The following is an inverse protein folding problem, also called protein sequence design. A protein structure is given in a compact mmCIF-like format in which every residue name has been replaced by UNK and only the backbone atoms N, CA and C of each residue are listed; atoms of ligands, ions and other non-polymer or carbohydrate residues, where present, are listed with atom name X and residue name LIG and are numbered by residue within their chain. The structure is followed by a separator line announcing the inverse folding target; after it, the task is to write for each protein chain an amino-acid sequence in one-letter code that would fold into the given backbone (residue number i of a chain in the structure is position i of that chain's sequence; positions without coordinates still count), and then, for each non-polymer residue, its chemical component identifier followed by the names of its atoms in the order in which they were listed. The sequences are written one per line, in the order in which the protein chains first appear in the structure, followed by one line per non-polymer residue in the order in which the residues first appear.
data_IF_232752336980
#
_entry.id   IF_232752336980
#
_cell.length_a   1.000
_cell.length_b   1.000
_cell.length_c   1.000
_cell.angle_alpha   90.00
_cell.angle_beta   90.00
_cell.angle_gamma   90.00
#
_symmetry.space_group_name_H-M   'P 1'
#
loop_
_entity.id
_entity.type
_entity.pdbx_description
1 polymer ?
#
# COMPACT_ATOMS: atom_id res chain seq x y z
N UNK A 1 -8.71 -20.57 38.08
CA UNK A 1 -9.63 -20.89 37.43
C UNK A 1 -9.88 -19.52 36.28
N UNK A 2 -9.83 -20.04 35.27
CA UNK A 2 -9.19 -18.79 33.86
C UNK A 2 -10.96 -18.90 33.81
N UNK A 3 -11.09 -17.01 33.14
CA UNK A 3 -12.40 -16.77 32.63
C UNK A 3 -12.33 -17.10 31.28
N UNK A 4 -13.54 -17.76 30.42
CA UNK A 4 -13.88 -18.44 29.74
C UNK A 4 -14.38 -16.59 28.68
N UNK A 5 -13.49 -16.17 27.95
CA UNK A 5 -13.94 -15.11 27.50
C UNK A 5 -15.35 -15.24 26.02
N UNK A 6 -16.20 -15.93 26.24
CA UNK A 6 -17.33 -16.79 25.08
C UNK A 6 -17.47 -15.80 24.24
N UNK A 7 -16.61 -15.33 22.90
CA UNK A 7 -16.81 -14.26 21.90
C UNK A 7 -17.41 -15.34 20.94
N UNK A 8 -19.23 -15.15 21.22
CA UNK A 8 -19.91 -15.65 20.03
C UNK A 8 -20.15 -14.60 18.79
N UNK A 9 -19.74 -14.78 18.28
CA UNK A 9 -20.02 -13.60 16.94
C UNK A 9 -21.34 -14.49 16.80
N UNK A 10 -22.39 -13.19 16.71
CA UNK A 10 -23.88 -13.76 16.00
C UNK A 10 -24.08 -14.52 15.00
N UNK A 11 -23.84 -15.69 14.68
CA UNK A 11 -23.69 -16.65 13.35
C UNK A 11 -25.56 -16.82 13.02
N UNK A 12 -26.53 -16.27 12.88
CA UNK A 12 -27.91 -16.32 12.20
C UNK A 12 -29.01 -16.14 13.09
N UNK A 13 -29.03 -15.00 13.64
CA UNK A 13 -30.50 -14.52 14.18
C UNK A 13 -31.17 -13.89 13.12
N UNK A 14 -32.88 -14.47 13.33
CA UNK A 14 -33.30 -13.92 12.28
C UNK A 14 -33.50 -12.35 12.64
N UNK A 15 -33.42 -11.35 12.03
CA UNK A 15 -33.03 -9.47 12.05
C UNK A 15 -32.12 -8.88 12.25
N UNK A 16 -30.72 -9.53 11.42
CA UNK A 16 -29.67 -8.78 10.80
C UNK A 16 -29.97 -7.78 9.88
N UNK A 17 -30.30 -7.06 10.68
CA UNK A 17 -30.33 -5.47 9.79
C UNK A 17 -28.85 -5.03 8.58
N UNK A 18 -29.18 -4.14 7.37
CA UNK A 18 -28.10 -3.72 6.97
C UNK A 18 -27.11 -2.79 8.25
N UNK A 19 -27.85 -1.66 8.86
CA UNK A 19 -27.17 -0.97 9.61
C UNK A 19 -26.85 -1.49 11.00
N UNK A 20 -27.27 -3.16 11.11
CA UNK A 20 -25.80 -3.29 12.59
C UNK A 20 -24.32 -3.84 11.51
N UNK A 21 -24.47 -4.06 10.48
CA UNK A 21 -22.96 -4.34 9.93
C UNK A 21 -22.66 -2.76 9.70
N UNK A 22 -22.92 -2.13 9.00
CA UNK A 22 -22.80 -0.69 9.24
C UNK A 22 -21.92 -0.16 10.23
N UNK A 23 -22.97 -0.50 11.33
CA UNK A 23 -22.61 0.27 13.16
C UNK A 23 -21.10 -0.55 13.05
N UNK A 24 -21.19 -1.82 13.11
CA UNK A 24 -20.08 -2.94 13.20
C UNK A 24 -18.64 -2.34 12.64
N UNK A 25 -18.70 -2.08 11.36
CA UNK A 25 -17.69 -1.63 10.19
C UNK A 25 -17.34 -0.33 10.90
N UNK A 26 -18.18 0.29 11.81
CA UNK A 26 -17.69 1.92 12.12
C UNK A 26 -16.83 1.70 13.00
N UNK A 27 -17.41 0.88 13.75
CA UNK A 27 -16.59 0.72 15.55
C UNK A 27 -15.25 -0.26 15.08
N UNK A 28 -15.53 -0.81 13.96
CA UNK A 28 -14.16 -1.90 13.55
C UNK A 28 -13.03 -0.55 13.03
N UNK A 29 -13.73 0.47 12.16
CA UNK A 29 -12.93 1.46 11.80
C UNK A 29 -12.00 2.32 12.85
N UNK A 30 -13.21 2.77 13.67
CA UNK A 30 -12.38 3.47 14.90
C UNK A 30 -11.62 2.73 15.69
N UNK A 31 -11.53 1.91 15.98
CA UNK A 31 -10.33 0.50 16.86
C UNK A 31 -9.16 0.83 15.84
N UNK A 32 -9.21 0.36 14.18
CA UNK A 32 -8.06 0.50 13.48
C UNK A 32 -7.52 1.91 13.69
N UNK A 33 -8.13 3.39 13.38
CA UNK A 33 -7.80 4.23 13.59
C UNK A 33 -7.02 4.92 14.67
N UNK A 34 -7.24 4.21 16.14
CA UNK A 34 -6.55 4.29 17.26
C UNK A 34 -5.70 3.48 17.52
N UNK A 35 -5.34 2.22 17.03
CA UNK A 35 -4.48 1.52 17.08
C UNK A 35 -3.47 2.71 15.96
N UNK A 36 -3.60 2.93 14.75
CA UNK A 36 -2.94 3.45 13.62
C UNK A 36 -1.78 4.99 14.78
N UNK A 37 -2.64 5.47 15.37
CA UNK A 37 -2.56 6.60 16.03
C UNK A 37 -2.01 6.54 17.23
N UNK A 38 -1.79 5.14 17.56
CA UNK A 38 -0.64 4.88 18.87
C UNK A 38 0.45 5.21 18.98
N UNK A 39 1.02 5.00 20.13
CA UNK A 39 2.77 5.75 20.01
C UNK A 39 3.05 4.38 19.60
N UNK A 40 2.61 3.64 20.29
CA UNK A 40 3.37 2.23 19.96
C UNK A 40 3.34 1.80 18.87
N UNK A 41 2.70 1.92 17.84
CA UNK A 41 2.17 1.33 16.88
C UNK A 41 2.87 2.58 15.65
N UNK A 42 3.19 3.91 16.24
CA UNK A 42 3.99 5.21 15.64
C UNK A 42 5.74 4.42 15.44
N UNK A 43 6.47 4.23 16.98
CA UNK A 43 7.17 3.55 17.34
C UNK A 43 7.94 2.81 16.35
N UNK A 44 7.18 1.72 15.78
CA UNK A 44 7.25 0.18 14.93
C UNK A 44 7.47 0.99 13.82
N UNK A 45 6.08 1.77 13.09
CA UNK A 45 5.87 1.95 11.92
C UNK A 45 6.52 3.26 11.51
N UNK A 46 6.95 3.47 12.17
CA UNK A 46 7.71 5.28 12.15
C UNK A 46 6.95 6.47 11.86
N UNK A 47 6.90 7.72 12.74
CA UNK A 47 6.28 8.71 12.61
C UNK A 47 5.86 9.18 11.29
N UNK A 48 4.59 9.22 10.72
CA UNK A 48 3.97 9.68 10.00
C UNK A 48 4.01 9.15 9.00
N UNK A 49 4.24 7.25 9.15
CA UNK A 49 4.12 6.35 8.04
C UNK A 49 5.10 5.97 7.45
N UNK A 50 6.11 6.83 7.97
CA UNK A 50 7.92 6.54 7.08
C UNK A 50 7.98 5.46 6.42
N UNK A 51 7.76 4.53 7.39
CA UNK A 51 8.08 3.05 6.94
C UNK A 51 7.71 2.54 5.80
N UNK A 52 6.09 2.85 5.51
CA UNK A 52 5.27 2.62 4.41
C UNK A 52 5.48 3.59 2.89
N UNK A 53 6.01 4.83 3.31
CA UNK A 53 6.63 5.50 2.30
C UNK A 53 7.76 5.06 1.60
N UNK A 54 8.31 4.24 2.43
CA UNK A 54 10.08 3.21 2.10
C UNK A 54 10.00 2.65 1.48
N UNK A 55 8.36 1.99 2.16
CA UNK A 55 8.16 0.52 0.80
C UNK A 55 7.83 0.81 -0.54
N UNK A 56 6.48 2.34 -0.15
CA UNK A 56 5.89 2.46 -1.44
C UNK A 56 7.44 3.57 -2.62
N UNK A 57 7.88 3.80 -1.89
CA UNK A 57 9.12 4.06 -2.94
C UNK A 57 9.99 3.45 -3.62
N UNK A 58 10.52 2.63 -2.67
CA UNK A 58 11.16 1.67 -2.97
C UNK A 58 10.19 0.41 -4.07
N UNK A 59 9.22 0.01 -3.70
CA UNK A 59 7.89 -1.03 -4.73
C UNK A 59 8.39 0.05 -6.17
N UNK A 60 8.00 1.58 -6.26
CA UNK A 60 7.69 2.27 -7.22
C UNK A 60 9.29 2.05 -8.00
N UNK A 61 10.31 2.65 -7.24
CA UNK A 61 11.60 2.25 -8.04
C UNK A 61 11.95 1.16 -8.77
N UNK A 62 11.38 0.16 -8.18
CA UNK A 62 11.80 -1.26 -8.39
C UNK A 62 11.06 -1.78 -9.87
N UNK A 63 9.94 -1.09 -9.81
CA UNK A 63 9.01 -1.11 -10.54
C UNK A 63 9.86 -0.44 -11.95
N UNK A 64 9.87 0.60 -11.61
CA UNK A 64 10.51 2.01 -12.99
C UNK A 64 11.54 1.49 -13.26
N UNK A 65 12.77 1.04 -12.65
CA UNK A 65 13.81 0.84 -13.00
C UNK A 65 14.47 -1.34 -13.35
N UNK A 66 13.21 -1.71 -12.70
CA UNK A 66 13.75 -3.48 -12.67
C UNK A 66 14.88 -3.81 -11.44
N UNK A 67 15.52 -3.31 -10.88
CA UNK A 67 16.19 -3.36 -9.83
C UNK A 67 15.60 -3.00 -8.49
N UNK A 68 15.83 -4.19 -7.46
CA UNK A 68 15.87 -4.19 -6.58
C UNK A 68 16.43 -2.97 -5.53
N UNK A 69 16.21 -2.10 -4.72
CA UNK A 69 16.90 -1.10 -4.19
C UNK A 69 17.62 -2.14 -2.85
N UNK A 70 18.87 -2.27 -3.00
CA UNK A 70 19.47 -2.36 -1.76
C UNK A 70 19.31 -1.51 -0.49
N UNK A 71 19.79 -2.17 0.33
CA UNK A 71 19.58 -1.38 1.97
C UNK A 71 20.23 0.04 1.83
N UNK A 72 21.59 -0.71 1.36
CA UNK A 72 22.70 0.96 1.16
C UNK A 72 22.29 1.82 0.27
N UNK A 73 21.57 1.74 -0.64
CA UNK A 73 20.94 2.56 -1.59
C UNK A 73 19.65 3.47 -0.89
N UNK A 74 20.23 4.96 -0.72
CA UNK A 74 19.43 5.67 -0.68
C UNK A 74 17.67 5.88 -1.35
N UNK A 75 16.41 5.95 -0.77
CA UNK A 75 15.68 5.69 -1.14
C UNK A 75 14.71 6.93 -1.67
N UNK A 76 15.02 7.14 -3.07
CA UNK A 76 14.89 8.68 -3.68
C UNK A 76 15.74 9.43 -4.54
N UNK A 77 17.22 8.66 -4.86
CA UNK A 77 17.99 9.14 -5.37
C UNK A 77 18.04 8.00 -6.59
N UNK A 78 18.09 8.72 -7.53
CA UNK A 78 17.92 7.53 -9.23
C UNK A 78 19.59 7.52 -9.15
N UNK A 79 20.06 6.20 -9.20
CA UNK A 79 21.70 5.78 -9.22
C UNK A 79 22.00 6.81 -10.70
N UNK A 80 23.12 7.04 -10.34
CA UNK A 80 23.79 8.19 -11.54
C UNK A 80 23.59 7.24 -13.21
N UNK A 81 23.67 5.91 -13.10
CA UNK A 81 23.58 5.52 -14.18
C UNK A 81 22.66 4.26 -14.22
N UNK A 82 20.81 4.80 -14.21
CA UNK A 82 20.02 4.16 -14.33
C UNK A 82 19.39 4.58 -15.00
N UNK A 83 18.85 3.08 -15.93
CA UNK A 83 17.64 3.52 -17.08
C UNK A 83 17.02 3.07 -16.88
N UNK A 84 15.51 3.30 -16.44
CA UNK A 84 14.07 2.96 -16.36
C UNK A 84 13.70 1.93 -17.29
N UNK A 85 13.40 0.95 -16.59
CA UNK A 85 12.62 0.28 -17.35
C UNK A 85 11.72 0.15 -18.53
N UNK A 86 10.95 0.94 -18.44
CA UNK A 86 10.59 1.88 -19.78
C UNK A 86 10.45 3.26 -19.78
N UNK A 87 11.04 3.97 -20.81
CA UNK A 87 11.07 5.20 -21.27
C UNK A 87 10.30 5.77 -22.57
N UNK A 88 9.17 6.53 -21.89
CA UNK A 88 9.05 7.27 -23.41
C UNK A 88 9.31 8.83 -23.89
N UNK A 89 10.92 8.34 -24.15
CA UNK A 89 11.56 9.82 -24.78
C UNK A 89 11.35 9.22 -26.66
N UNK A 90 11.35 10.88 -27.20
CA UNK A 90 11.52 10.43 -28.38
C UNK A 90 13.07 10.35 -29.08
N UNK A 91 13.49 8.69 -28.13
CA UNK A 91 14.82 8.73 -28.86
C UNK A 91 15.04 6.88 -28.01
N UNK A 92 14.58 6.86 -27.15
CA UNK A 92 14.86 5.62 -26.27
C UNK A 92 14.20 4.18 -26.43
N UNK A 93 15.47 3.17 -26.75
CA UNK A 93 14.20 1.93 -26.65
C UNK A 93 14.11 1.27 -25.78
N UNK A 94 12.70 1.24 -25.60
CA UNK A 94 11.83 0.65 -24.83
C UNK A 94 11.87 -0.60 -25.08
N UNK A 95 12.13 -2.17 -24.32
CA UNK A 95 11.77 -3.40 -24.45
C UNK A 95 10.64 -3.72 -24.26
N UNK A 96 9.68 -2.79 -24.02
CA UNK A 96 8.11 -2.55 -23.41
C UNK A 96 7.66 -2.33 -24.90
N UNK A 97 6.59 -3.35 -25.76
CA UNK A 97 6.02 -2.69 -26.31
C UNK A 97 5.25 -1.77 -26.31
N UNK A 98 5.34 -0.23 -27.12
CA UNK A 98 4.36 0.69 -27.03
C UNK A 98 3.36 1.11 -28.23
N UNK A 99 2.55 1.56 -28.24
CA UNK A 99 1.52 1.62 -28.97
C UNK A 99 2.26 2.57 -30.20
N UNK A 100 2.80 2.21 -31.29
CA UNK A 100 3.09 2.66 -32.21
C UNK A 100 2.17 4.18 -33.12
N UNK A 101 0.84 4.36 -32.91
CA UNK A 101 0.34 4.77 -33.48
C UNK A 101 -0.86 5.46 -32.23
N UNK A 102 -0.76 6.96 -32.19
CA UNK A 102 -2.20 7.36 -31.01
C UNK A 102 -3.34 6.80 -31.47
N UNK A 103 -4.15 5.98 -30.93
CA UNK A 103 -5.56 5.58 -31.46
C UNK A 103 -6.61 7.11 -31.62
N UNK A 104 -6.85 6.94 -33.01
CA UNK A 104 -7.70 8.40 -33.49
C UNK A 104 -8.90 8.61 -32.53
N UNK A 105 -8.71 9.60 -32.56
CA UNK A 105 -9.49 10.42 -31.49
C UNK A 105 -10.80 10.79 -32.55
N UNK A 106 -12.34 10.60 -31.79
CA UNK A 106 -13.45 11.49 -32.50
C UNK A 106 -13.43 12.37 -33.41
#
# INVERSE_FOLDING_TARGET
MGNKINFKILIKEKGQSTVEYILLLVIVMVFVNTVIRSDVFQQFFGNNSSFFQTIATGMARSYRYGTLVSEDEAIGEAPEISHPTFSQDSGSESRFFVIANEYPGP
#
